data_IF_057869535418
#
_entry.id   IF_057869535418
#
_cell.length_a   1.000
_cell.length_b   1.000
_cell.length_c   1.000
_cell.angle_alpha   90.00
_cell.angle_beta   90.00
_cell.angle_gamma   90.00
#
_symmetry.space_group_name_H-M   'P 1'
#
loop_
_entity.id
_entity.type
_entity.pdbx_description
1 polymer ?
#
# COMPACT_ATOMS: atom_id res chain seq x y z
N UNK A 1 16.08 18.81 28.46
CA UNK A 1 15.55 17.40 27.95
C UNK A 1 13.99 17.21 28.52
N UNK A 2 13.70 18.16 29.77
CA UNK A 2 12.54 18.27 30.94
C UNK A 2 12.57 19.85 30.74
N UNK A 3 11.14 19.78 30.51
CA UNK A 3 10.54 20.98 31.06
C UNK A 3 9.43 21.17 32.26
N UNK A 4 9.76 22.09 33.56
CA UNK A 4 8.59 21.46 34.58
C UNK A 4 8.66 20.38 35.24
N UNK A 5 9.63 19.74 35.20
CA UNK A 5 10.22 18.21 35.88
C UNK A 5 9.38 17.09 35.29
N UNK A 6 8.86 17.47 34.04
CA UNK A 6 8.21 16.74 33.02
C UNK A 6 9.38 16.58 31.92
N UNK A 7 8.95 15.21 31.35
CA UNK A 7 9.16 14.74 29.61
C UNK A 7 8.22 15.78 28.79
N UNK A 8 8.50 16.76 27.83
CA UNK A 8 7.76 17.31 27.24
C UNK A 8 6.53 16.32 26.36
N UNK A 9 5.81 16.19 26.33
CA UNK A 9 4.99 15.68 25.35
C UNK A 9 5.74 16.64 23.59
N UNK A 10 6.03 15.42 22.67
CA UNK A 10 6.04 16.09 21.12
C UNK A 10 7.59 16.03 21.30
N UNK A 11 8.19 16.41 22.14
CA UNK A 11 9.89 16.29 22.31
C UNK A 11 10.00 15.29 21.24
N UNK A 12 11.19 15.22 20.24
CA UNK A 12 11.91 13.66 19.59
C UNK A 12 12.65 12.68 20.49
N UNK A 13 13.04 13.18 21.66
CA UNK A 13 13.91 12.45 22.64
C UNK A 13 13.24 12.08 23.67
N UNK A 14 12.06 12.42 23.97
CA UNK A 14 11.21 12.11 25.23
C UNK A 14 11.19 10.73 25.57
N UNK A 15 10.38 9.74 24.15
CA UNK A 15 10.05 8.83 24.16
C UNK A 15 11.33 7.87 24.31
N UNK A 16 12.78 7.77 24.44
CA UNK A 16 13.51 7.46 24.02
C UNK A 16 14.28 7.58 25.77
N UNK A 17 14.18 8.63 26.25
CA UNK A 17 14.17 8.98 27.26
C UNK A 17 13.41 8.11 28.61
N UNK A 18 11.85 8.15 28.02
CA UNK A 18 10.87 7.70 29.16
C UNK A 18 11.07 5.97 29.11
N UNK A 19 11.16 5.26 28.15
CA UNK A 19 11.85 4.08 27.71
C UNK A 19 13.29 3.48 28.27
N UNK A 20 14.05 4.94 28.69
CA UNK A 20 15.29 4.29 29.63
C UNK A 20 15.18 4.19 31.07
N UNK A 21 14.03 5.54 31.27
CA UNK A 21 13.77 5.72 32.85
C UNK A 21 13.01 4.04 33.18
N UNK A 22 12.02 4.19 32.53
CA UNK A 22 10.85 2.22 32.61
C UNK A 22 12.03 1.44 32.75
N UNK A 23 13.23 0.68 32.09
CA UNK A 23 13.95 0.02 32.16
C UNK A 23 14.02 -0.60 33.29
N UNK A 24 14.15 0.36 34.16
CA UNK A 24 13.97 0.12 35.79
C UNK A 24 13.13 -0.44 36.54
N UNK A 25 12.04 0.38 36.06
CA UNK A 25 10.73 -0.54 36.58
C UNK A 25 10.62 -2.11 35.81
N UNK A 26 11.02 -2.20 34.29
CA UNK A 26 10.85 -3.72 33.72
C UNK A 26 11.56 -4.56 34.25
N UNK A 27 12.93 -4.41 34.86
CA UNK A 27 14.00 -5.27 35.20
C UNK A 27 13.27 -5.85 36.86
N UNK A 28 12.56 -5.56 37.23
CA UNK A 28 11.76 -5.45 39.15
C UNK A 28 11.10 -6.18 38.76
N UNK A 29 9.59 -5.65 37.34
CA UNK A 29 8.13 -6.24 37.82
C UNK A 29 8.54 -7.55 36.56
N UNK A 30 9.82 -7.40 35.82
CA UNK A 30 9.88 -8.90 34.98
C UNK A 30 10.33 -10.24 36.32
N UNK A 31 11.43 -9.59 37.20
CA UNK A 31 11.36 -10.69 38.24
C UNK A 31 10.47 -11.01 39.31
N UNK A 32 9.59 -10.01 39.80
CA UNK A 32 8.69 -9.92 40.26
C UNK A 32 7.67 -11.37 39.66
N UNK A 33 7.38 -10.93 38.04
CA UNK A 33 6.79 -11.52 37.50
C UNK A 33 6.61 -13.26 37.39
N UNK A 34 7.88 -13.42 37.13
CA UNK A 34 8.85 -14.58 37.36
C UNK A 34 8.70 -15.81 38.68
N UNK A 35 8.92 -14.74 39.57
CA UNK A 35 8.53 -15.57 40.72
C UNK A 35 7.51 -15.86 41.31
N UNK A 36 6.18 -15.03 40.56
CA UNK A 36 4.83 -15.48 40.82
C UNK A 36 4.09 -16.50 39.75
N UNK A 37 4.98 -16.89 38.73
CA UNK A 37 4.52 -17.95 37.27
C UNK A 37 3.14 -16.44 36.41
N UNK A 38 4.04 -15.88 36.13
CA UNK A 38 2.94 -14.47 35.83
C UNK A 38 3.97 -14.22 34.31
N UNK A 39 3.60 -13.65 33.08
CA UNK A 39 4.12 -13.03 32.46
C UNK A 39 4.35 -11.72 32.41
N UNK A 40 5.35 -10.20 32.16
CA UNK A 40 5.12 -9.26 32.30
C UNK A 40 5.12 -8.63 31.14
N UNK A 41 4.44 -7.59 30.65
CA UNK A 41 4.78 -6.75 29.54
C UNK A 41 4.28 -5.40 29.82
N UNK A 42 4.92 -4.41 28.69
CA UNK A 42 4.85 -3.01 28.75
C UNK A 42 4.97 -2.17 27.74
N UNK A 43 3.87 -1.52 27.41
CA UNK A 43 3.76 -0.67 26.45
C UNK A 43 3.70 0.93 26.71
N UNK A 44 4.52 1.26 26.59
CA UNK A 44 4.92 2.78 27.23
C UNK A 44 4.06 3.22 29.03
N UNK A 45 3.27 3.65 28.78
CA UNK A 45 2.57 3.85 30.37
C UNK A 45 1.60 2.46 30.99
N UNK A 46 1.69 1.72 29.65
CA UNK A 46 0.59 0.65 29.98
C UNK A 46 1.53 -0.76 30.54
N UNK A 47 0.83 -1.37 31.89
CA UNK A 47 1.52 -2.75 31.95
C UNK A 47 0.15 -3.45 31.85
N UNK A 48 0.82 -4.84 32.11
CA UNK A 48 -0.09 -6.04 31.69
C UNK A 48 0.96 -7.14 32.33
N UNK A 49 0.37 -7.77 33.12
CA UNK A 49 0.46 -9.24 33.95
C UNK A 49 -0.67 -10.66 33.19
N UNK A 50 -0.12 -11.46 33.13
CA UNK A 50 -0.52 -12.73 32.46
C UNK A 50 -0.24 -13.82 32.91
N UNK A 51 -1.06 -14.81 33.08
CA UNK A 51 -0.93 -16.42 34.15
C UNK A 51 -1.54 -17.39 33.52
N UNK A 52 -1.61 -18.87 33.28
CA UNK A 52 -2.02 -19.58 33.21
C UNK A 52 -2.55 -20.14 33.99
N UNK A 53 -2.24 -19.52 35.71
CA UNK A 53 -2.44 -20.19 36.43
C UNK A 53 -4.64 -19.80 37.22
N UNK A 54 -4.90 -20.95 37.61
CA UNK A 54 -6.15 -20.60 38.38
C UNK A 54 -6.36 -19.85 38.58
N UNK A 55 -5.52 -19.44 40.02
CA UNK A 55 -5.96 -18.51 40.80
C UNK A 55 -5.00 -17.37 40.22
N UNK A 56 -5.21 -15.94 40.21
CA UNK A 56 -4.00 -14.64 40.28
C UNK A 56 -3.21 -14.49 41.17
N UNK A 57 -2.01 -14.50 41.46
CA UNK A 57 -1.14 -14.50 42.57
C UNK A 57 -1.28 -13.13 43.12
N UNK A 58 -1.61 -12.87 44.33
CA UNK A 58 -1.70 -11.57 45.78
C UNK A 58 -0.92 -11.03 45.63
N UNK A 59 0.60 -11.55 45.03
CA UNK A 59 1.67 -10.60 44.65
C UNK A 59 1.42 -9.38 43.96
N UNK A 60 0.76 -10.00 42.84
CA UNK A 60 0.31 -8.82 41.81
C UNK A 60 -0.70 -7.90 42.31
N UNK A 61 -1.93 -8.79 42.45
CA UNK A 61 -3.31 -8.25 42.28
C UNK A 61 -4.41 -9.33 43.27
N UNK A 62 -4.99 -8.43 43.82
CA UNK A 62 -6.38 -9.14 44.47
C UNK A 62 -7.44 -8.98 44.60
N UNK A 63 -8.58 -9.40 44.37
CA UNK A 63 -10.20 -8.75 44.33
C UNK A 63 -10.76 -8.90 45.80
N UNK A 64 -10.88 -8.00 46.13
CA UNK A 64 -11.41 -7.17 46.93
C UNK A 64 -12.95 -8.00 47.77
N UNK A 65 -13.71 -7.76 46.77
CA UNK A 65 -15.20 -8.67 46.91
C UNK A 65 -15.68 -9.16 45.64
N UNK A 66 -16.87 -9.26 45.90
CA UNK A 66 -17.62 -9.96 44.74
C UNK A 66 -17.86 -9.36 43.35
N UNK A 67 -17.65 -8.19 43.71
CA UNK A 67 -17.82 -7.02 42.62
C UNK A 67 -17.05 -7.18 41.31
N UNK A 68 -16.16 -8.24 41.54
CA UNK A 68 -15.24 -8.05 40.42
C UNK A 68 -14.22 -6.75 40.49
N UNK A 69 -13.78 -6.20 41.51
CA UNK A 69 -12.35 -4.86 41.80
C UNK A 69 -11.35 -5.40 42.18
N UNK A 70 -10.46 -4.99 41.85
CA UNK A 70 -8.94 -5.46 41.33
C UNK A 70 -8.05 -4.46 41.85
N UNK A 71 -7.42 -4.85 42.95
CA UNK A 71 -6.48 -3.94 43.61
C UNK A 71 -4.82 -4.65 43.14
N UNK A 72 -4.00 -3.78 42.72
CA UNK A 72 -2.66 -4.02 42.38
C UNK A 72 -2.33 -4.63 43.83
N UNK A 73 -1.27 -5.70 44.13
CA UNK A 73 -0.58 -5.91 44.98
C UNK A 73 0.28 -5.27 45.76
N UNK A 74 0.48 -5.33 47.05
CA UNK A 74 1.67 -4.16 47.42
C UNK A 74 3.26 -4.47 47.14
N UNK A 75 3.60 -6.00 46.27
CA UNK A 75 4.87 -5.96 45.50
C UNK A 75 4.82 -5.01 44.58
N UNK A 76 3.79 -4.78 43.77
CA UNK A 76 3.84 -3.95 42.72
C UNK A 76 3.98 -2.21 42.85
N UNK A 77 3.45 -2.35 43.69
CA UNK A 77 3.00 -0.42 44.44
C UNK A 77 4.54 -0.01 44.57
N UNK A 78 5.03 -1.48 45.60
CA UNK A 78 6.12 -1.18 46.51
C UNK A 78 7.38 -0.76 45.14
N UNK A 79 7.39 -1.55 44.11
CA UNK A 79 8.15 -1.05 42.97
C UNK A 79 7.97 -0.10 42.16
N UNK A 80 6.59 0.16 41.87
CA UNK A 80 6.40 1.49 41.55
C UNK A 80 6.41 2.80 41.57
N UNK A 81 6.28 2.84 43.43
CA UNK A 81 6.54 3.98 44.10
C UNK A 81 8.27 4.00 44.15
N UNK A 82 9.14 2.97 44.21
CA UNK A 82 10.53 3.06 44.65
C UNK A 82 11.09 3.30 43.04
N UNK A 83 10.95 3.43 42.17
CA UNK A 83 11.06 3.73 40.84
C UNK A 83 10.52 5.24 40.09
N UNK A 84 9.67 6.16 41.41
CA UNK A 84 8.94 7.34 41.08
C UNK A 84 7.94 7.61 40.35
N UNK A 85 7.30 6.33 40.40
CA UNK A 85 5.89 6.25 39.68
C UNK A 85 4.63 6.34 40.33
N UNK A 86 3.62 6.65 39.61
CA UNK A 86 2.16 6.86 40.49
C UNK A 86 1.11 5.30 39.87
N UNK A 87 0.57 5.02 40.28
CA UNK A 87 -0.57 4.11 39.15
C UNK A 87 -2.27 5.01 39.53
N UNK A 88 -2.82 5.01 38.11
CA UNK A 88 -4.02 5.09 38.09
C UNK A 88 -4.66 3.77 38.24
N UNK A 89 -5.27 3.97 39.71
CA UNK A 89 -6.33 2.95 40.25
C UNK A 89 -7.47 2.58 39.03
N UNK A 90 -7.61 3.91 38.48
CA UNK A 90 -9.14 3.52 38.08
C UNK A 90 -9.29 2.75 36.85
N UNK A 91 -7.76 2.65 36.21
CA UNK A 91 -7.57 1.98 35.33
C UNK A 91 -7.22 0.94 35.36
N UNK A 92 -7.26 0.34 36.41
CA UNK A 92 -6.70 -1.12 36.98
C UNK A 92 -7.89 -2.13 36.54
N UNK A 93 -7.75 -3.28 35.44
CA UNK A 93 -8.68 -4.11 35.37
C UNK A 93 -8.23 -5.63 35.29
N UNK A 94 -9.18 -6.52 36.06
CA UNK A 94 -8.81 -7.62 35.19
C UNK A 94 -9.84 -8.22 33.96
N UNK A 95 -8.94 -9.25 33.26
CA UNK A 95 -9.70 -9.74 32.42
C UNK A 95 -9.50 -11.14 31.96
N UNK A 96 -10.86 -11.92 32.02
CA UNK A 96 -11.00 -13.72 32.38
C UNK A 96 -11.12 -13.90 31.21
N UNK A 97 -10.40 -15.20 30.79
CA UNK A 97 -10.26 -16.26 29.74
C UNK A 97 -11.79 -16.68 28.77
N UNK A 98 -12.53 -17.03 29.75
CA UNK A 98 -13.75 -16.50 29.36
C UNK A 98 -14.80 -15.40 29.19
N UNK A 99 -14.09 -14.33 28.96
CA UNK A 99 -14.47 -12.89 28.50
C UNK A 99 -13.52 -12.15 27.26
N UNK A 100 -14.26 -11.38 27.14
CA UNK A 100 -12.91 -10.66 25.97
C UNK A 100 -11.82 -10.10 26.43
N UNK A 101 -9.96 -10.55 25.96
CA UNK A 101 -9.05 -9.78 26.34
C UNK A 101 -8.79 -9.07 25.73
N UNK A 102 -8.12 -7.51 26.30
CA UNK A 102 -7.97 -6.74 25.04
C UNK A 102 -6.55 -6.15 25.70
N UNK A 103 -5.35 -6.01 25.31
CA UNK A 103 -3.79 -5.32 26.18
C UNK A 103 -3.52 -4.33 24.83
N UNK A 104 -3.35 -3.07 24.90
CA UNK A 104 -2.90 -2.03 24.12
C UNK A 104 -3.88 -1.87 22.79
N UNK A 105 -5.23 -1.90 22.92
CA UNK A 105 -6.03 -2.22 22.07
C UNK A 105 -6.40 -3.13 20.91
N UNK A 106 -5.86 -4.28 20.94
CA UNK A 106 -5.94 -5.49 20.36
C UNK A 106 -6.32 -6.61 21.31
N UNK A 107 -7.07 -7.27 20.92
CA UNK A 107 -7.53 -8.95 21.65
C UNK A 107 -6.88 -9.92 21.51
N UNK A 108 -7.03 -10.77 22.51
CA UNK A 108 -5.50 -11.33 22.56
C UNK A 108 -5.87 -12.81 23.02
N UNK A 109 -7.28 -13.29 23.66
CA UNK A 109 -8.19 -14.25 23.92
C UNK A 109 -6.74 -15.75 23.28
N UNK A 110 -6.74 -15.46 21.88
CA UNK A 110 -5.83 -16.71 21.04
C UNK A 110 -4.87 -16.35 20.63
N UNK A 111 -5.27 -15.51 19.83
CA UNK A 111 -4.18 -14.95 18.58
C UNK A 111 -4.50 -13.11 18.99
N UNK A 112 -3.48 -11.95 18.47
CA UNK A 112 -3.42 -10.49 18.44
C UNK A 112 -4.21 -10.67 17.07
N UNK A 113 -5.80 -9.89 17.62
CA UNK A 113 -6.16 -9.46 16.13
C UNK A 113 -7.27 -8.20 16.64
N UNK A 114 -7.46 -7.08 15.99
CA UNK A 114 -8.28 -6.07 16.10
C UNK A 114 -9.55 -6.58 16.44
N UNK A 115 -10.49 -5.33 17.12
CA UNK A 115 -11.47 -5.46 17.91
C UNK A 115 -12.75 -6.19 16.59
N UNK A 116 -13.45 -6.98 16.83
CA UNK A 116 -14.38 -7.30 16.21
C UNK A 116 -15.36 -5.78 15.83
N UNK A 117 -15.98 -5.11 16.66
CA UNK A 117 -16.39 -3.93 15.99
C UNK A 117 -16.19 -2.90 15.63
N UNK A 118 -14.34 -2.74 15.60
CA UNK A 118 -13.75 -1.84 14.73
C UNK A 118 -13.64 -2.41 13.08
N UNK A 119 -13.21 -3.95 13.40
CA UNK A 119 -13.29 -4.44 11.78
C UNK A 119 -14.87 -4.13 10.87
N UNK A 120 -16.32 -4.95 11.76
CA UNK A 120 -17.63 -4.09 11.40
C UNK A 120 -17.67 -2.40 11.19
N UNK A 121 -17.40 -1.68 11.68
CA UNK A 121 -17.06 -0.25 11.77
C UNK A 121 -16.32 0.09 10.51
N UNK A 122 -15.13 -0.50 10.15
CA UNK A 122 -14.26 -0.29 8.86
C UNK A 122 -14.92 -0.58 7.55
N UNK A 123 -16.09 -1.81 7.82
CA UNK A 123 -16.67 -2.34 6.60
C UNK A 123 -17.66 -1.02 6.34
N UNK A 124 -18.68 -1.17 7.33
CA UNK A 124 -19.63 0.08 7.22
C UNK A 124 -19.31 1.48 6.68
N UNK A 125 -18.12 1.94 7.23
CA UNK A 125 -17.41 3.32 6.65
C UNK A 125 -16.97 2.82 4.62
N UNK A 126 -16.22 1.99 4.05
CA UNK A 126 -16.00 1.27 3.13
C UNK A 126 -17.57 1.15 2.44
N UNK A 127 -18.42 0.85 2.82
CA UNK A 127 -19.73 0.67 2.01
C UNK A 127 -20.48 2.02 1.71
N UNK A 128 -20.25 2.80 2.26
CA UNK A 128 -21.06 4.22 2.76
C UNK A 128 -20.07 4.64 1.55
N UNK A 129 -18.92 4.86 1.62
CA UNK A 129 -17.69 4.96 0.60
C UNK A 129 -18.27 4.90 -0.99
N UNK A 130 -18.29 3.85 -0.95
CA UNK A 130 -18.63 3.22 -2.51
C UNK A 130 -19.42 3.58 -3.23
N UNK A 131 -20.68 3.60 -1.88
CA UNK A 131 -21.89 3.73 -2.59
C UNK A 131 -22.66 5.29 -2.73
N UNK A 132 -21.93 6.19 -1.68
CA UNK A 132 -22.29 7.02 -1.91
C UNK A 132 -21.63 8.41 -1.68
N UNK A 133 -20.04 7.73 -1.71
CA UNK A 133 -19.23 9.17 -2.10
C UNK A 133 -18.40 9.68 -0.76
N UNK A 134 -18.89 9.12 0.48
CA UNK A 134 -18.82 9.73 2.08
C UNK A 134 -18.91 8.38 2.82
N UNK A 135 -17.61 8.75 3.88
CA UNK A 135 -17.97 7.50 5.18
C UNK A 135 -17.69 8.96 6.45
N UNK A 136 -17.90 8.13 7.48
CA UNK A 136 -17.86 8.93 8.67
C UNK A 136 -16.68 8.48 9.52
N UNK A 137 -16.70 8.78 10.12
CA UNK A 137 -15.43 8.87 11.56
C UNK A 137 -16.11 9.64 12.94
N UNK A 138 -15.81 8.57 14.07
CA UNK A 138 -16.31 8.86 15.55
C UNK A 138 -15.53 9.40 16.01
N UNK A 139 -15.57 11.21 16.15
CA UNK A 139 -14.95 11.67 17.46
C UNK A 139 -15.49 11.18 18.59
N UNK A 140 -14.20 11.31 19.68
CA UNK A 140 -14.78 11.62 20.95
C UNK A 140 -13.83 12.51 21.96
N UNK A 141 -14.37 13.61 21.84
CA UNK A 141 -13.95 14.99 22.38
C UNK A 141 -13.39 14.60 23.45
N UNK A 142 -12.06 14.88 24.06
CA UNK A 142 -11.78 14.37 25.68
C UNK A 142 -12.69 15.27 26.73
N UNK A 143 -13.06 16.47 26.35
CA UNK A 143 -14.35 17.15 27.16
C UNK A 143 -15.66 16.67 27.52
N UNK A 144 -16.11 15.96 26.51
CA UNK A 144 -17.39 15.71 26.26
C UNK A 144 -17.89 13.98 26.37
N UNK A 145 -18.55 14.11 27.09
CA UNK A 145 -19.26 12.34 27.21
C UNK A 145 -20.25 12.41 25.62
N UNK A 146 -19.72 13.13 24.76
CA UNK A 146 -20.86 12.77 23.65
C UNK A 146 -20.00 12.30 22.36
N UNK A 147 -19.91 11.00 21.61
CA UNK A 147 -19.43 10.55 20.64
C UNK A 147 -20.04 11.46 19.11
N UNK A 148 -19.60 12.18 18.69
CA UNK A 148 -19.74 12.98 17.44
C UNK A 148 -19.23 12.31 16.21
N UNK A 149 -20.23 11.58 14.96
CA UNK A 149 -20.50 11.04 13.73
C UNK A 149 -19.96 11.98 12.76
N UNK A 150 -18.67 12.34 12.47
CA UNK A 150 -18.33 13.42 11.07
C UNK A 150 -18.45 12.79 9.88
N UNK A 151 -19.12 13.31 9.48
CA UNK A 151 -19.22 12.43 7.88
C UNK A 151 -17.73 13.33 7.24
N UNK A 152 -17.02 12.28 6.19
CA UNK A 152 -15.83 12.72 5.43
C UNK A 152 -15.92 12.49 3.90
N UNK A 153 -15.96 13.35 2.93
CA UNK A 153 -15.97 13.03 1.59
C UNK A 153 -15.06 12.13 0.98
N UNK A 154 -15.47 11.15 -0.08
CA UNK A 154 -14.32 10.70 -0.88
C UNK A 154 -13.07 11.42 -1.09
N UNK A 155 -13.10 12.42 -1.31
CA UNK A 155 -11.33 12.86 -1.60
C UNK A 155 -10.58 13.27 -0.53
N UNK A 156 -10.97 12.60 0.94
CA UNK A 156 -10.27 12.32 2.04
C UNK A 156 -9.76 10.55 2.69
N UNK A 157 -9.16 9.93 2.16
CA UNK A 157 -9.05 9.01 1.93
C UNK A 157 -8.34 8.44 3.49
N UNK A 158 -7.32 9.20 3.75
CA UNK A 158 -6.11 8.71 4.45
C UNK A 158 -6.63 8.36 5.47
N UNK A 159 -7.40 8.62 6.48
CA UNK A 159 -8.44 8.07 7.47
C UNK A 159 -8.82 6.72 7.75
N UNK A 160 -9.35 6.33 6.38
CA UNK A 160 -10.07 5.03 6.80
C UNK A 160 -8.70 4.17 6.13
N UNK A 161 -7.63 4.70 5.24
CA UNK A 161 -6.44 3.68 4.33
C UNK A 161 -5.92 3.31 6.02
N UNK A 162 -5.62 4.30 6.96
CA UNK A 162 -5.07 4.16 7.88
C UNK A 162 -5.42 2.99 8.75
N UNK A 163 -6.84 2.39 9.10
CA UNK A 163 -7.89 1.86 9.67
C UNK A 163 -7.62 0.72 9.27
N UNK A 164 -7.40 0.46 7.58
CA UNK A 164 -7.11 -0.47 6.81
C UNK A 164 -6.02 -1.11 7.29
N UNK A 165 -5.11 -0.10 6.89
CA UNK A 165 -3.32 -0.56 6.99
C UNK A 165 -3.15 -1.35 8.78
N UNK A 166 -3.89 -0.68 9.57
CA UNK A 166 -3.64 -1.03 10.34
C UNK A 166 -4.37 -2.65 11.19
N UNK A 167 -5.86 -2.96 10.65
CA UNK A 167 -5.90 -4.51 10.85
C UNK A 167 -4.94 -5.21 9.64
N UNK A 168 -4.16 -5.27 8.46
CA UNK A 168 -3.67 -5.37 7.38
C UNK A 168 -2.13 -5.80 8.23
N UNK A 169 -1.85 -4.90 9.24
CA UNK A 169 -0.78 -4.77 9.76
C UNK A 169 -1.19 -6.43 10.74
N UNK A 170 -2.03 -6.32 11.57
CA UNK A 170 -2.44 -7.18 12.66
C UNK A 170 -2.50 -8.18 11.87
N UNK A 171 -3.23 -8.82 10.91
CA UNK A 171 -3.46 -9.84 10.46
C UNK A 171 -2.02 -10.20 9.40
N UNK A 172 -1.56 -9.37 9.06
CA UNK A 172 0.31 -10.31 8.90
C UNK A 172 1.03 -10.71 9.39
N UNK A 173 0.73 -10.11 10.48
CA UNK A 173 1.89 -10.46 11.93
C UNK A 173 1.33 -12.03 11.88
N UNK A 174 -0.19 -11.94 12.20
CA UNK A 174 -0.74 -13.20 12.41
C UNK A 174 -0.48 -14.51 10.80
N UNK A 175 0.05 -14.31 10.07
CA UNK A 175 -0.11 -14.63 8.74
C UNK A 175 0.90 -15.29 8.89
N UNK A 176 2.44 -13.86 9.16
CA UNK A 176 3.78 -14.44 9.61
C UNK A 176 4.43 -15.33 10.47
N UNK A 177 3.67 -15.32 11.63
CA UNK A 177 3.37 -16.77 12.14
C UNK A 177 3.25 -17.58 11.77
N UNK A 178 2.03 -18.21 11.02
CA UNK A 178 1.56 -19.44 10.32
C UNK A 178 2.66 -19.89 9.28
N UNK A 179 3.04 -19.01 8.38
CA UNK A 179 4.45 -19.32 7.53
C UNK A 179 5.89 -19.41 8.26
N UNK A 180 6.07 -18.97 9.27
CA UNK A 180 7.59 -19.75 10.05
C UNK A 180 7.50 -20.39 11.04
N UNK A 181 6.46 -20.96 11.33
CA UNK A 181 5.91 -22.39 12.25
C UNK A 181 5.33 -23.35 11.44
N UNK A 182 5.07 -23.49 9.70
CA UNK A 182 4.49 -24.28 9.45
C UNK A 182 5.20 -24.38 7.64
N UNK A 183 4.39 -25.17 7.52
CA UNK A 183 4.85 -25.27 5.65
C UNK A 183 4.33 -24.83 4.64
N UNK A 184 3.30 -24.03 4.74
CA UNK A 184 2.48 -23.15 4.24
C UNK A 184 3.38 -21.91 3.92
N UNK A 185 3.01 -21.72 2.81
CA UNK A 185 3.38 -20.40 2.00
C UNK A 185 2.52 -19.11 2.12
N UNK A 186 3.16 -18.31 1.46
CA UNK A 186 2.11 -16.92 1.49
C UNK A 186 1.13 -16.61 0.46
N UNK A 187 1.39 -17.77 -0.59
CA UNK A 187 0.80 -18.11 -2.06
C UNK A 187 -0.06 -18.87 -1.62
N UNK A 188 0.14 -19.77 -0.67
CA UNK A 188 -1.42 -20.46 -0.47
C UNK A 188 -2.70 -19.79 0.47
N UNK A 189 -2.39 -18.88 0.83
CA UNK A 189 -3.19 -18.13 1.97
C UNK A 189 -3.85 -17.48 1.77
N UNK A 190 -5.12 -18.01 1.24
CA UNK A 190 -6.45 -17.75 1.12
C UNK A 190 -6.77 -16.19 1.52
N UNK A 191 -7.21 -15.30 0.62
CA UNK A 191 -7.52 -13.83 1.42
C UNK A 191 -8.65 -13.97 2.37
N UNK A 192 -8.68 -13.17 3.51
CA UNK A 192 -9.91 -13.28 4.29
C UNK A 192 -11.19 -12.28 3.67
N UNK A 193 -12.22 -11.93 4.30
CA UNK A 193 -13.24 -11.35 3.57
C UNK A 193 -12.80 -9.76 4.07
N UNK A 194 -12.35 -9.24 4.92
CA UNK A 194 -11.52 -7.78 4.54
C UNK A 194 -10.19 -7.57 4.01
N UNK A 195 -9.64 -8.40 3.49
CA UNK A 195 -8.42 -8.67 3.08
C UNK A 195 -9.22 -8.07 1.44
N UNK A 196 -9.95 -8.79 1.14
CA UNK A 196 -10.69 -8.57 0.08
C UNK A 196 -11.13 -7.24 -0.41
N UNK A 197 -11.62 -7.12 0.92
CA UNK A 197 -12.44 -5.00 0.75
C UNK A 197 -11.14 -4.07 0.87
N UNK A 198 -9.74 -4.41 1.40
CA UNK A 198 -8.85 -3.70 1.41
C UNK A 198 -8.53 -3.76 0.11
N UNK A 199 -8.24 -4.58 -0.74
CA UNK A 199 -8.30 -4.68 -1.95
C UNK A 199 -9.15 -3.90 -3.19
N UNK A 200 -10.25 -4.32 -3.25
CA UNK A 200 -11.65 -3.23 -3.46
C UNK A 200 -11.01 -1.41 -2.64
N UNK A 201 -10.71 -1.39 -1.75
CA UNK A 201 -10.05 0.20 -1.20
C UNK A 201 -9.10 0.73 -2.08
N UNK A 202 -8.21 0.08 -1.88
CA UNK A 202 -6.75 0.23 -3.22
C UNK A 202 -7.05 0.25 -4.61
N UNK A 203 -7.95 -0.57 -4.84
CA UNK A 203 -8.53 -0.74 -5.89
C UNK A 203 -9.15 0.73 -6.73
N UNK A 204 -9.86 1.35 -5.59
CA UNK A 204 -10.86 2.31 -5.59
C UNK A 204 -9.60 3.98 -5.55
N UNK A 205 -8.70 3.58 -4.33
CA UNK A 205 -8.11 4.89 -4.32
C UNK A 205 -6.89 5.14 -5.49
N UNK A 206 -6.50 4.40 -6.13
CA UNK A 206 -5.45 4.42 -7.14
C UNK A 206 -6.41 4.21 -8.57
N UNK A 207 -7.11 3.72 -8.82
CA UNK A 207 -7.63 3.43 -10.65
C UNK A 207 -8.85 4.11 -10.53
N UNK A 208 -10.01 4.25 -9.49
CA UNK A 208 -11.03 4.90 -9.39
C UNK A 208 -11.32 6.47 -9.44
N UNK A 209 -10.90 6.58 -8.27
CA UNK A 209 -11.14 7.88 -7.07
C UNK A 209 -9.91 8.87 -6.69
N UNK A 210 -8.98 8.23 -7.52
CA UNK A 210 -7.45 8.72 -7.41
C UNK A 210 -7.69 10.27 -7.96
N UNK A 211 -6.95 11.15 -7.67
CA UNK A 211 -6.41 12.87 -8.00
C UNK A 211 -5.71 13.71 -9.01
N UNK A 212 -5.21 12.14 -9.49
CA UNK A 212 -4.53 12.15 -10.89
C UNK A 212 -4.73 10.87 -11.68
N UNK A 213 -4.47 11.11 -12.95
CA UNK A 213 -3.91 9.83 -13.65
C UNK A 213 -2.95 8.85 -13.14
N UNK A 214 -3.62 7.49 -13.70
CA UNK A 214 -2.45 6.38 -12.92
C UNK A 214 -1.63 5.20 -13.55
N UNK A 215 -1.02 5.84 -13.96
CA UNK A 215 -0.17 4.72 -14.66
C UNK A 215 0.53 3.29 -14.73
N UNK A 216 0.39 2.23 -15.05
CA UNK A 216 0.95 0.68 -15.00
C UNK A 216 1.63 0.52 -15.98
N UNK A 217 3.12 -0.02 -15.77
CA UNK A 217 3.98 -0.31 -16.48
C UNK A 217 4.32 -1.77 -16.52
N UNK A 218 4.60 -2.86 -17.12
CA UNK A 218 5.05 -4.38 -16.85
C UNK A 218 6.18 -4.05 -15.93
N UNK A 219 7.33 -3.74 -15.53
CA UNK A 219 8.12 -3.57 -14.72
C UNK A 219 8.47 -1.98 -14.25
N UNK A 220 9.12 -1.95 -12.84
CA UNK A 220 9.61 -1.26 -12.14
C UNK A 220 10.78 -0.35 -12.65
N UNK A 221 11.43 -1.20 -14.12
CA UNK A 221 12.27 0.11 -14.77
C UNK A 221 11.61 1.06 -15.62
N UNK A 222 10.64 0.26 -16.21
CA UNK A 222 9.86 1.67 -16.84
C UNK A 222 9.23 2.24 -16.50
N UNK A 223 8.23 2.83 -15.47
CA UNK A 223 7.98 3.78 -14.18
C UNK A 223 9.34 5.09 -14.09
N UNK A 224 10.67 4.22 -14.53
CA UNK A 224 11.55 5.51 -13.99
C UNK A 224 12.11 6.22 -15.52
N UNK A 225 12.04 5.27 -16.39
CA UNK A 225 12.46 5.74 -18.29
C UNK A 225 11.09 6.65 -18.50
N UNK A 226 9.86 6.16 -18.64
CA UNK A 226 9.09 7.43 -18.68
C UNK A 226 8.97 8.52 -17.23
N UNK A 227 8.99 8.52 -16.02
CA UNK A 227 9.60 9.50 -15.10
C UNK A 227 10.54 10.50 -15.93
N UNK A 228 11.83 9.85 -16.13
CA UNK A 228 13.09 10.59 -16.51
C UNK A 228 12.53 11.18 -18.58
N UNK A 229 12.27 10.59 -19.08
CA UNK A 229 11.27 11.19 -20.58
C UNK A 229 10.11 11.89 -20.07
N UNK A 230 9.21 12.09 -19.01
CA UNK A 230 8.56 12.98 -19.55
C UNK A 230 8.85 14.23 -18.53
N UNK A 231 9.63 13.94 -17.51
CA UNK A 231 10.87 15.43 -16.71
C UNK A 231 11.25 16.10 -18.30
N UNK A 232 12.17 15.06 -18.57
CA UNK A 232 13.05 15.83 -20.04
C UNK A 232 11.99 16.54 -20.49
N UNK A 233 11.14 16.25 -21.30
CA UNK A 233 10.69 16.59 -22.37
C UNK A 233 9.17 17.34 -22.05
N UNK A 234 8.96 17.93 -20.54
CA UNK A 234 8.10 18.59 -20.13
C UNK A 234 7.30 20.18 -20.68
N UNK A 235 8.11 20.33 -21.82
CA UNK A 235 7.82 21.41 -22.47
C UNK A 235 6.76 20.87 -23.63
N UNK A 236 7.00 19.59 -23.87
CA UNK A 236 6.15 19.58 -24.86
C UNK A 236 4.75 19.24 -24.33
N UNK A 237 4.84 18.69 -22.93
CA UNK A 237 4.05 17.94 -22.14
C UNK A 237 3.57 18.29 -21.21
N UNK A 238 3.34 19.57 -21.39
CA UNK A 238 2.58 19.97 -19.87
C UNK A 238 1.35 19.33 -19.25
N UNK A 239 0.43 18.73 -19.82
CA UNK A 239 -0.35 17.88 -18.86
C UNK A 239 0.22 16.67 -18.31
N UNK A 240 1.07 16.02 -18.91
CA UNK A 240 1.87 15.17 -17.80
C UNK A 240 3.18 15.27 -17.01
N UNK A 241 3.41 17.14 -16.84
CA UNK A 241 4.46 17.36 -16.03
C UNK A 241 4.14 19.43 -15.75
N UNK A 242 4.15 19.54 -14.65
CA UNK A 242 4.12 20.23 -14.31
C UNK A 242 5.50 21.09 -14.04
N UNK A 243 5.83 22.23 -13.50
CA UNK A 243 7.01 23.49 -12.92
C UNK A 243 6.59 23.61 -11.72
N UNK A 244 6.78 23.20 -10.54
CA UNK A 244 6.54 24.32 -9.44
C UNK A 244 7.30 25.66 -9.06
N UNK A 245 6.63 26.15 -7.90
CA UNK A 245 7.46 27.75 -7.90
C UNK A 245 8.94 27.94 -7.96
N UNK A 246 9.63 26.58 -7.56
CA UNK A 246 11.19 26.34 -7.51
C UNK A 246 11.68 25.58 -8.95
N UNK A 247 11.26 25.50 -10.06
CA UNK A 247 11.47 25.38 -11.26
C UNK A 247 11.43 23.62 -11.06
N UNK A 248 10.93 23.03 -10.29
CA UNK A 248 11.14 21.63 -10.01
C UNK A 248 9.78 20.80 -10.78
N UNK A 249 10.43 20.14 -11.53
CA UNK A 249 9.36 19.09 -12.69
C UNK A 249 8.73 18.24 -11.48
N UNK A 250 7.19 18.63 -11.50
CA UNK A 250 6.46 17.91 -10.92
C UNK A 250 5.71 16.62 -11.65
N UNK A 251 5.81 15.28 -11.56
CA UNK A 251 4.30 14.47 -12.64
C UNK A 251 3.28 14.97 -12.39
N UNK A 252 2.29 15.02 -13.14
CA UNK A 252 0.64 15.15 -12.93
C UNK A 252 0.41 13.91 -12.81
N UNK A 253 0.85 12.72 -12.61
CA UNK A 253 0.10 11.26 -12.77
C UNK A 253 1.22 10.55 -11.56
N UNK A 254 0.18 9.31 -11.25
CA UNK A 254 0.89 8.97 -10.38
C UNK A 254 1.44 7.42 -11.21
N UNK A 255 2.61 6.18 -10.79
CA UNK A 255 2.88 4.97 -11.25
C UNK A 255 2.37 4.26 -10.28
N UNK A 256 2.05 2.82 -10.56
CA UNK A 256 2.10 1.94 -9.57
C UNK A 256 3.02 1.10 -9.08
N UNK A 257 3.20 1.26 -7.58
CA UNK A 257 4.32 0.32 -7.36
C UNK A 257 3.79 -1.31 -7.09
N UNK A 258 4.89 -1.82 -7.12
CA UNK A 258 5.05 -3.08 -6.98
C UNK A 258 5.68 -3.39 -5.41
N UNK A 259 4.30 -3.45 -4.82
CA UNK A 259 4.90 -3.87 -2.97
C UNK A 259 4.26 -4.99 -2.95
N UNK A 260 4.81 -6.01 -1.88
CA UNK A 260 4.29 -6.76 -1.05
C UNK A 260 2.55 -6.28 -1.08
N UNK A 261 1.75 -5.31 -0.75
CA UNK A 261 0.47 -4.68 -0.40
C UNK A 261 -0.21 -5.03 -1.72
N UNK A 262 0.57 -4.68 -2.65
CA UNK A 262 -0.17 -4.16 -4.20
C UNK A 262 -0.62 -5.79 -4.39
N UNK A 263 0.47 -6.32 -4.68
CA UNK A 263 0.95 -8.15 -4.92
C UNK A 263 -0.40 -8.44 -4.08
N UNK A 264 -0.75 -8.67 -2.80
CA UNK A 264 -1.39 -9.57 -2.33
C UNK A 264 -2.90 -9.02 -2.63
N UNK A 265 -3.25 -7.84 -2.32
CA UNK A 265 -4.29 -6.95 -2.53
C UNK A 265 -5.29 -6.80 -3.94
N UNK A 266 -4.25 -6.64 -5.00
CA UNK A 266 -4.84 -6.14 -6.17
C UNK A 266 -4.70 -7.52 -7.22
N UNK A 267 -3.46 -8.32 -7.06
CA UNK A 267 -3.36 -9.53 -7.49
C UNK A 267 -2.32 -8.99 -8.76
N UNK A 268 -1.41 -7.81 -8.18
CA UNK A 268 -0.39 -7.50 -9.34
C UNK A 268 0.92 -7.66 -8.87
N UNK A 269 1.50 -8.67 -9.23
CA UNK A 269 3.08 -9.01 -8.64
C UNK A 269 4.10 -8.43 -10.00
N UNK A 270 4.10 -7.90 -11.23
CA UNK A 270 4.02 -7.24 -12.36
C UNK A 270 4.20 -8.57 -13.74
N UNK A 271 4.61 -7.96 -14.64
CA UNK A 271 4.59 -8.89 -16.16
C UNK A 271 3.38 -9.09 -16.35
N UNK A 272 3.53 -9.41 -18.09
CA UNK A 272 2.10 -9.76 -18.83
C UNK A 272 1.07 -10.19 -18.30
N UNK A 273 1.05 -11.22 -17.69
CA UNK A 273 -0.57 -12.53 -17.33
C UNK A 273 -0.82 -11.28 -15.98
N UNK A 274 -0.71 -10.66 -15.13
CA UNK A 274 -0.99 -9.90 -13.93
C UNK A 274 -1.93 -8.46 -14.72
N UNK A 275 -1.03 -7.96 -15.69
CA UNK A 275 -1.92 -6.74 -15.83
C UNK A 275 -3.10 -7.36 -17.12
N UNK A 276 -2.74 -8.45 -17.94
CA UNK A 276 -3.66 -9.03 -18.66
C UNK A 276 -5.49 -9.02 -17.97
N UNK A 277 -5.19 -9.77 -16.40
CA UNK A 277 -5.73 -10.14 -15.83
C UNK A 277 -6.43 -8.42 -15.15
N UNK A 278 -5.62 -7.79 -14.76
CA UNK A 278 -6.20 -6.73 -14.53
C UNK A 278 -6.97 -6.10 -15.84
N UNK A 279 -6.45 -5.71 -16.79
CA UNK A 279 -7.39 -5.18 -17.74
C UNK A 279 -9.13 -6.14 -18.08
N UNK A 280 -8.87 -7.41 -17.89
CA UNK A 280 -10.05 -8.45 -18.02
C UNK A 280 -11.06 -8.05 -16.96
N UNK A 281 -10.56 -7.60 -15.53
CA UNK A 281 -11.61 -7.81 -14.82
C UNK A 281 -11.80 -6.20 -14.38
N UNK A 282 -11.21 -5.13 -14.87
CA UNK A 282 -10.92 -3.48 -14.46
C UNK A 282 -12.63 -2.74 -14.60
N UNK A 283 -13.43 -3.54 -15.58
CA UNK A 283 -15.12 -2.84 -15.88
C UNK A 283 -15.54 -3.77 -14.41
N UNK A 284 -15.78 -4.35 -14.13
CA UNK A 284 -16.39 -5.26 -12.88
C UNK A 284 -16.00 -4.97 -11.60
N UNK A 285 -14.53 -4.66 -11.70
CA UNK A 285 -14.08 -3.83 -10.25
C UNK A 285 -15.00 -2.66 -10.10
N UNK A 286 -14.85 -1.87 -11.23
CA UNK A 286 -15.60 -0.49 -11.41
C UNK A 286 -17.16 -0.63 -10.78
N UNK A 287 -17.94 -1.63 -11.32
CA UNK A 287 -18.81 -1.87 -10.88
C UNK A 287 -19.59 -1.67 -9.57
N UNK A 288 -18.43 -1.92 -8.46
CA UNK A 288 -18.35 -1.69 -7.37
C UNK A 288 -18.66 -0.26 -6.35
N UNK A 289 -18.43 0.70 -7.69
CA UNK A 289 -18.93 1.90 -7.12
C UNK A 289 -19.78 2.61 -7.56
N UNK A 290 -20.56 3.21 -7.10
CA UNK A 290 -21.95 3.97 -7.51
C UNK A 290 -22.28 5.05 -7.28
N UNK A 291 -21.28 6.01 -6.28
CA UNK A 291 -21.24 7.59 -5.79
C UNK A 291 -20.41 8.51 -6.90
N UNK A 292 -20.09 8.16 -7.62
CA UNK A 292 -19.38 8.96 -8.92
C UNK A 292 -18.69 8.15 -9.44
N UNK A 293 -18.51 8.70 -11.48
CA UNK A 293 -17.66 7.81 -12.38
C UNK A 293 -16.26 7.83 -11.76
N UNK A 294 -15.65 6.96 -12.54
CA UNK A 294 -14.27 6.95 -12.14
C UNK A 294 -13.46 8.75 -12.72
N UNK A 295 -12.71 9.35 -11.48
CA UNK A 295 -12.23 10.40 -11.91
C UNK A 295 -11.13 11.09 -13.28
N UNK A 296 -9.88 10.08 -13.09
CA UNK A 296 -9.05 10.27 -14.23
C UNK A 296 -8.69 8.84 -14.79
N UNK A 297 -8.08 9.26 -15.58
CA UNK A 297 -7.71 7.48 -16.51
C UNK A 297 -6.54 7.13 -16.06
N UNK A 298 -6.69 5.81 -16.28
CA UNK A 298 -5.85 4.42 -15.68
C UNK A 298 -4.70 4.29 -17.11
N UNK A 299 -4.17 4.41 -17.28
CA UNK A 299 -3.20 4.21 -18.59
C UNK A 299 -2.43 2.78 -18.43
N UNK A 300 -2.40 1.74 -18.86
CA UNK A 300 -1.25 0.47 -19.10
C UNK A 300 -0.49 0.90 -19.98
N UNK A 301 0.60 1.25 -19.58
CA UNK A 301 2.09 1.02 -20.91
C UNK A 301 2.77 -0.43 -20.76
N UNK A 302 2.66 -0.66 -21.84
CA UNK A 302 3.43 -1.76 -22.38
C UNK A 302 4.25 -2.26 -23.88
N UNK A 303 5.27 -2.84 -23.51
CA UNK A 303 5.90 -3.23 -24.79
C UNK A 303 5.18 -3.96 -26.11
N UNK A 304 5.76 -3.31 -26.91
CA UNK A 304 4.95 -4.40 -27.89
C UNK A 304 5.96 -5.40 -29.01
N UNK A 305 6.05 -6.32 -28.06
CA UNK A 305 6.61 -7.44 -27.94
C UNK A 305 5.90 -8.47 -28.20
N UNK A 306 6.49 -10.05 -28.32
CA UNK A 306 6.16 -11.34 -27.78
C UNK A 306 5.76 -11.75 -26.17
N UNK A 307 6.49 -10.93 -25.34
CA UNK A 307 6.10 -10.91 -23.75
C UNK A 307 4.78 -10.36 -23.52
N UNK A 308 4.40 -9.75 -24.39
CA UNK A 308 2.88 -8.68 -23.97
C UNK A 308 1.92 -9.63 -24.92
N UNK A 309 2.07 -10.96 -24.86
CA UNK A 309 1.14 -11.64 -25.91
C UNK A 309 -0.08 -11.93 -25.29
N UNK A 310 -0.12 -12.24 -23.61
CA UNK A 310 -1.31 -12.01 -22.86
C UNK A 310 -2.17 -10.58 -22.60
N UNK A 311 -1.56 -9.67 -22.73
CA UNK A 311 -2.14 -8.38 -22.28
C UNK A 311 -2.87 -8.35 -23.97
N UNK A 312 -2.21 -8.34 -25.43
CA UNK A 312 -2.63 -8.27 -26.56
C UNK A 312 -4.06 -9.08 -26.24
N UNK A 313 -3.91 -10.52 -25.81
CA UNK A 313 -5.61 -11.11 -25.71
C UNK A 313 -6.22 -10.57 -24.67
N UNK A 314 -6.38 -9.90 -23.51
CA UNK A 314 -6.62 -9.23 -22.92
C UNK A 314 -7.41 -7.76 -23.46
N UNK A 315 -6.63 -7.34 -24.54
CA UNK A 315 -7.24 -6.23 -25.15
C UNK A 315 -8.32 -6.66 -25.89
N UNK A 316 -8.19 -7.50 -26.61
CA UNK A 316 -9.40 -8.44 -27.30
C UNK A 316 -9.92 -8.78 -26.94
N UNK A 317 -10.05 -9.59 -25.75
CA UNK A 317 -11.38 -10.12 -25.22
C UNK A 317 -12.07 -8.86 -24.27
N UNK A 318 -12.01 -7.98 -24.33
CA UNK A 318 -12.65 -6.68 -23.46
C UNK A 318 -13.12 -5.57 -24.56
N UNK A 319 -12.57 -5.57 -25.57
CA UNK A 319 -12.75 -4.52 -26.72
C UNK A 319 -13.44 -4.95 -27.76
N UNK A 320 -13.65 -6.53 -28.14
CA UNK A 320 -14.14 -7.30 -29.23
C UNK A 320 -13.44 -7.19 -30.17
N UNK A 321 -14.28 -6.90 -31.39
CA UNK A 321 -13.67 -6.55 -33.08
C UNK A 321 -12.94 -4.97 -33.10
N UNK A 322 -13.25 -4.43 -32.07
CA UNK A 322 -12.88 -2.93 -32.24
C UNK A 322 -11.55 -2.58 -32.85
N UNK A 323 -10.39 -3.54 -32.23
CA UNK A 323 -8.92 -3.23 -32.96
C UNK A 323 -8.38 -4.28 -33.29
N UNK A 324 -9.14 -5.27 -33.69
CA UNK A 324 -8.92 -6.76 -34.71
C UNK A 324 -8.85 -6.40 -35.62
N UNK A 325 -7.75 -7.00 -36.75
CA UNK A 325 -7.74 -6.93 -38.11
C UNK A 325 -7.30 -8.07 -38.70
N UNK A 326 -7.54 -8.70 -39.76
CA UNK A 326 -7.85 -10.28 -40.40
C UNK A 326 -8.81 -10.33 -40.22
N UNK A 327 -8.73 -11.92 -40.93
CA UNK A 327 -10.39 -12.37 -41.31
C UNK A 327 -10.12 -14.30 -40.56
N UNK A 328 -11.16 -14.62 -40.04
CA UNK A 328 -11.12 -15.69 -39.62
C UNK A 328 -9.95 -16.45 -38.70
N UNK A 329 -9.07 -17.39 -38.60
CA UNK A 329 -8.35 -17.86 -37.65
C UNK A 329 -7.32 -16.85 -38.08
N UNK A 330 -6.78 -15.73 -38.71
CA UNK A 330 -5.77 -14.98 -38.96
C UNK A 330 -6.13 -13.32 -38.29
N UNK A 331 -7.15 -13.75 -37.28
CA UNK A 331 -7.65 -12.63 -36.81
C UNK A 331 -6.51 -11.89 -35.67
N UNK A 332 -5.91 -10.86 -35.75
CA UNK A 332 -4.70 -10.04 -34.99
C UNK A 332 -4.79 -8.95 -33.92
N UNK A 333 -4.79 -8.68 -33.04
CA UNK A 333 -4.77 -7.19 -32.53
C UNK A 333 -4.16 -6.53 -33.84
N UNK A 334 -4.38 -5.06 -33.99
CA UNK A 334 -3.48 -3.87 -34.84
C UNK A 334 -3.03 -3.77 -33.96
N UNK A 335 -1.47 -4.12 -33.99
CA UNK A 335 -0.15 -3.42 -33.35
C UNK A 335 0.59 -2.21 -34.00
N UNK A 336 -0.03 -1.71 -35.13
CA UNK A 336 0.20 -0.60 -35.56
C UNK A 336 -0.19 0.28 -35.02
N UNK A 337 -1.31 0.31 -34.02
CA UNK A 337 -1.69 1.50 -33.35
C UNK A 337 -1.07 1.42 -31.81
N UNK A 338 -0.72 2.51 -31.37
CA UNK A 338 -0.48 2.63 -30.14
C UNK A 338 -1.13 3.05 -28.75
N UNK A 339 -2.34 3.62 -29.26
CA UNK A 339 -3.65 4.28 -27.92
C UNK A 339 -4.74 3.00 -27.94
N UNK A 340 -5.34 2.44 -27.06
CA UNK A 340 -6.39 1.49 -27.09
C UNK A 340 -7.00 1.92 -26.36
N UNK A 341 -8.09 2.26 -26.34
CA UNK A 341 -9.52 2.23 -24.80
C UNK A 341 -10.16 1.09 -24.83
N UNK A 342 -10.01 0.51 -23.56
CA UNK A 342 -10.64 -0.30 -23.08
C UNK A 342 -12.08 -0.34 -22.89
N UNK A 343 -12.23 0.41 -21.07
CA UNK A 343 -13.48 0.00 -21.06
C UNK A 343 -13.32 1.41 -19.87
N UNK A 344 -14.67 2.40 -19.49
CA UNK A 344 -14.55 2.57 -18.41
C UNK A 344 -13.42 4.07 -18.34
N UNK A 345 -12.32 4.40 -17.31
CA UNK A 345 -11.56 5.25 -17.38
C UNK A 345 -9.91 4.31 -17.77
N UNK A 346 -9.69 2.73 -17.99
CA UNK A 346 -8.61 2.01 -18.80
C UNK A 346 -8.38 2.21 -20.23
N UNK A 347 -7.14 2.66 -20.29
CA UNK A 347 -6.60 2.41 -21.72
C UNK A 347 -5.36 1.87 -21.62
N UNK A 348 -4.50 1.24 -22.91
CA UNK A 348 -3.64 0.78 -23.00
C UNK A 348 -2.81 1.57 -23.81
N UNK A 349 -1.55 1.73 -23.89
CA UNK A 349 -0.78 2.10 -24.66
C UNK A 349 0.36 1.48 -25.16
N UNK A 350 0.73 1.17 -26.07
CA UNK A 350 1.92 0.26 -26.76
C UNK A 350 2.98 0.99 -27.13
N UNK A 351 3.93 0.55 -27.24
CA UNK A 351 5.36 0.97 -27.67
C UNK A 351 4.96 1.10 -29.19
N UNK A 352 5.88 2.17 -29.96
CA UNK A 352 5.58 1.92 -31.41
C UNK A 352 6.06 1.15 -32.11
N UNK A 353 5.63 0.19 -33.22
CA UNK A 353 6.78 -0.61 -33.94
C UNK A 353 7.52 -0.05 -34.54
N UNK A 354 9.30 -0.48 -34.91
CA UNK A 354 10.11 -0.05 -35.49
C UNK A 354 9.76 -0.38 -36.81
N UNK A 355 9.08 -0.20 -38.16
CA UNK A 355 9.59 -0.10 -39.26
C UNK A 355 8.82 -1.68 -39.59
N UNK A 356 7.50 -1.73 -38.73
CA UNK A 356 6.30 -3.09 -38.28
C UNK A 356 7.56 -4.04 -37.65
N UNK A 357 8.56 -3.97 -37.11
CA UNK A 357 9.02 -4.91 -35.56
C UNK A 357 8.56 -4.58 -34.54
N UNK A 358 8.82 -5.64 -33.90
CA UNK A 358 8.22 -5.58 -32.31
C UNK A 358 9.47 -4.42 -31.82
N UNK A 359 8.92 -3.73 -30.42
CA UNK A 359 9.77 -2.76 -30.20
C UNK A 359 9.89 -2.89 -28.18
N UNK A 360 10.39 -2.53 -27.36
CA UNK A 360 10.06 -2.40 -26.25
C UNK A 360 11.00 -1.15 -25.78
N UNK A 361 10.65 -0.91 -24.48
CA UNK A 361 10.87 0.60 -23.88
C UNK A 361 12.47 0.75 -24.08
N UNK A 362 13.56 0.21 -23.93
CA UNK A 362 14.61 0.30 -24.16
C UNK A 362 15.41 0.84 -26.01
N UNK A 363 14.27 0.16 -26.68
CA UNK A 363 14.52 0.71 -28.03
C UNK A 363 14.42 2.28 -28.32
N UNK A 364 13.89 2.70 -27.18
CA UNK A 364 13.53 4.02 -27.89
C UNK A 364 15.34 5.09 -26.61
N UNK A 365 15.78 4.77 -26.18
CA UNK A 365 17.41 4.89 -25.79
C UNK A 365 18.49 5.40 -26.73
N UNK A 366 19.05 6.30 -27.09
CA UNK A 366 19.93 6.11 -27.77
C UNK A 366 20.97 5.38 -28.14
N UNK A 367 21.57 4.73 -28.93
CA UNK A 367 22.72 3.85 -29.19
C UNK A 367 23.82 4.25 -28.03
N UNK A 368 24.22 5.08 -27.81
CA UNK A 368 25.49 5.91 -27.16
C UNK A 368 24.97 5.61 -25.56
N UNK A 369 23.89 5.25 -25.16
CA UNK A 369 23.41 5.50 -23.72
C UNK A 369 22.86 4.16 -23.02
N UNK A 370 22.31 3.49 -24.29
CA UNK A 370 22.72 1.77 -24.12
C UNK A 370 23.75 0.88 -23.83
N UNK A 371 25.02 1.45 -24.41
CA UNK A 371 26.41 0.83 -24.68
C UNK A 371 27.41 1.47 -23.56
N UNK A 372 26.69 2.46 -22.73
CA UNK A 372 27.84 3.09 -21.59
C UNK A 372 27.60 1.89 -20.79
N UNK A 373 29.13 1.76 -20.21
CA UNK A 373 29.62 0.72 -19.26
C UNK A 373 29.14 0.98 -17.68
N UNK A 374 28.41 0.13 -17.00
CA UNK A 374 28.86 0.37 -15.49
C UNK A 374 29.51 -0.98 -14.76
N UNK A 375 30.69 -0.39 -13.72
CA UNK A 375 31.67 -1.08 -13.45
C UNK A 375 32.50 -2.18 -14.09
N UNK A 376 32.28 -1.81 -15.27
CA UNK A 376 33.22 -2.36 -16.34
C UNK A 376 32.15 -3.46 -17.15
N UNK A 377 31.11 -3.65 -16.77
CA UNK A 377 29.78 -4.28 -17.38
C UNK A 377 29.08 -4.08 -18.36
N UNK A 378 28.73 -4.19 -19.72
CA UNK A 378 27.78 -4.23 -20.55
C UNK A 378 26.00 -4.50 -20.76
N UNK A 379 25.49 -3.53 -21.06
CA UNK A 379 23.81 -3.87 -20.78
C UNK A 379 23.32 -5.21 -20.87
N UNK A 380 22.72 -5.64 -20.22
CA UNK A 380 22.38 -7.33 -20.92
C UNK A 380 21.53 -7.38 -22.40
N UNK A 381 21.30 -6.56 -22.54
CA UNK A 381 19.98 -6.38 -23.52
C UNK A 381 20.70 -6.29 -24.86
N UNK A 382 22.16 -5.80 -24.68
CA UNK A 382 23.12 -5.97 -25.61
C UNK A 382 23.49 -7.19 -26.27
N UNK A 383 23.26 -7.44 -27.90
CA UNK A 383 23.78 -8.50 -28.61
C UNK A 383 25.21 -8.84 -28.34
N UNK A 384 25.80 -10.26 -28.47
CA UNK A 384 27.13 -10.32 -28.18
C UNK A 384 27.82 -10.25 -27.27
N UNK A 385 26.86 -10.32 -26.39
CA UNK A 385 27.71 -10.01 -24.90
C UNK A 385 27.49 -11.09 -23.46
N UNK A 386 28.80 -11.77 -23.23
CA UNK A 386 29.22 -12.90 -22.63
C UNK A 386 28.02 -12.58 -21.39
N UNK A 387 27.44 -13.90 -20.57
CA UNK A 387 26.37 -14.25 -19.67
C UNK A 387 27.11 -13.93 -18.49
N UNK A 388 27.46 -13.33 -17.64
CA UNK A 388 28.22 -12.88 -16.48
C UNK A 388 29.38 -11.75 -16.40
N UNK A 389 29.34 -11.47 -17.51
CA UNK A 389 29.94 -9.81 -17.84
C UNK A 389 28.50 -8.88 -18.24
N UNK A 390 27.66 -8.63 -17.61
CA UNK A 390 26.23 -7.83 -18.33
C UNK A 390 25.75 -6.85 -16.59
N UNK A 391 25.13 -6.28 -16.36
CA UNK A 391 24.16 -5.48 -15.76
C UNK A 391 22.82 -5.33 -15.98
N UNK A 392 21.49 -5.37 -14.62
CA UNK A 392 20.71 -5.62 -15.19
C UNK A 392 19.87 -4.42 -15.83
N UNK A 393 18.31 -4.27 -16.06
CA UNK A 393 17.83 -3.80 -16.66
C UNK A 393 17.86 -2.60 -15.29
N UNK A 394 17.22 -2.65 -13.97
CA UNK A 394 17.35 -2.05 -12.80
C UNK A 394 18.64 -1.03 -12.66
N UNK A 395 19.51 -1.90 -12.80
CA UNK A 395 20.83 -0.86 -12.82
C UNK A 395 20.98 0.10 -14.08
N UNK A 396 20.52 -0.07 -14.89
CA UNK A 396 20.47 1.02 -16.22
C UNK A 396 19.52 2.27 -16.08
N UNK A 397 18.37 1.16 -15.46
CA UNK A 397 17.31 2.58 -14.84
C UNK A 397 17.72 3.41 -13.74
N UNK A 398 18.35 2.93 -12.66
CA UNK A 398 18.70 3.89 -11.50
C UNK A 398 20.03 4.10 -11.90
N UNK A 399 21.24 3.88 -12.48
CA UNK A 399 22.13 3.97 -12.11
C UNK A 399 23.41 5.02 -13.22
N UNK A 400 22.10 4.97 -14.68
CA UNK A 400 22.94 5.20 -15.97
C UNK A 400 21.53 6.35 -16.24
N UNK A 401 19.87 6.00 -16.23
CA UNK A 401 19.45 6.52 -17.16
C UNK A 401 18.98 7.78 -16.08
N UNK A 402 18.75 7.70 -14.72
CA UNK A 402 18.11 8.40 -13.68
C UNK A 402 19.04 9.56 -12.83
N UNK A 403 20.71 8.76 -12.90
CA UNK A 403 21.98 9.53 -12.55
C UNK A 403 22.34 10.61 -13.94
N UNK A 404 22.14 10.38 -15.00
CA UNK A 404 22.64 11.14 -15.72
C UNK A 404 21.38 11.59 -16.81
N UNK A 405 20.17 11.73 -16.25
CA UNK A 405 18.88 12.21 -17.17
C UNK A 405 18.88 13.61 -17.39
N UNK A 406 19.89 14.97 -16.85
CA UNK A 406 20.18 16.46 -17.41
C UNK A 406 20.68 15.72 -19.10
N UNK A 407 21.39 14.88 -18.99
CA UNK A 407 22.57 14.70 -20.83
C UNK A 407 22.20 13.44 -21.42
N UNK A 408 20.81 12.78 -21.19
CA UNK A 408 20.03 11.90 -21.81
C UNK A 408 19.60 12.55 -22.77
N UNK A 409 19.03 12.37 -24.43
CA UNK A 409 18.61 12.48 -25.18
C UNK A 409 16.96 11.40 -25.10
N UNK A 410 15.89 12.15 -24.50
CA UNK A 410 14.73 11.24 -25.03
C UNK A 410 13.91 11.32 -25.68
N UNK A 411 14.25 12.24 -26.52
CA UNK A 411 12.85 12.03 -28.03
C UNK A 411 12.37 11.37 -28.14
N UNK A 412 13.30 9.80 -28.27
CA UNK A 412 12.68 8.61 -29.00
C UNK A 412 11.36 8.30 -28.05
N UNK A 413 11.38 9.10 -26.91
CA UNK A 413 10.36 8.40 -26.00
C UNK A 413 8.53 9.14 -26.65
N UNK A 414 9.13 10.56 -27.49
CA UNK A 414 7.89 11.01 -27.83
C UNK A 414 6.44 10.32 -27.84
N UNK A 415 7.11 9.60 -29.17
CA UNK A 415 5.06 8.62 -29.71
C UNK A 415 4.56 7.93 -28.73
N UNK A 416 5.39 7.44 -27.62
CA UNK A 416 4.47 6.97 -26.06
C UNK A 416 4.14 7.66 -25.74
N UNK A 417 4.73 9.26 -25.13
CA UNK A 417 4.09 10.21 -24.27
C UNK A 417 3.01 11.01 -25.43
N UNK A 418 2.86 10.89 -26.21
CA UNK A 418 1.88 11.47 -27.69
C UNK A 418 1.06 10.61 -27.26
N UNK A 419 0.76 8.97 -26.96
CA UNK A 419 -0.24 8.16 -26.85
C UNK A 419 -0.62 8.22 -25.58
N UNK A 420 0.40 8.61 -24.28
CA UNK A 420 0.01 8.95 -22.90
C UNK A 420 -1.14 10.30 -23.22
N UNK A 421 -0.64 11.55 -23.73
CA UNK A 421 -1.29 12.81 -24.00
C UNK A 421 -2.36 12.42 -24.51
N UNK A 422 -2.61 11.75 -25.64
CA UNK A 422 -4.40 11.63 -26.04
C UNK A 422 -5.00 10.89 -25.47
N UNK A 423 -4.18 9.98 -24.25
CA UNK A 423 -5.68 9.21 -23.71
C UNK A 423 -5.93 10.30 -22.65
N UNK A 424 -5.29 10.97 -22.23
CA UNK A 424 -5.53 12.55 -21.14
C UNK A 424 -6.79 12.99 -21.51
N UNK A 425 -6.60 13.96 -23.04
CA UNK A 425 -7.12 14.40 -23.80
C UNK A 425 -8.37 13.94 -24.42
N UNK A 426 -8.72 12.63 -24.62
CA UNK A 426 -9.70 11.64 -24.56
C UNK A 426 -10.86 11.98 -23.94
N UNK A 427 -9.95 11.05 -22.53
CA UNK A 427 -11.32 10.98 -21.29
C UNK A 427 -12.08 11.82 -20.54
N UNK A 428 -11.58 12.99 -20.48
CA UNK A 428 -12.81 13.74 -20.01
C UNK A 428 -13.94 13.95 -21.65
N UNK A 429 -14.07 13.22 -22.43
CA UNK A 429 -15.25 13.27 -23.69
C UNK A 429 -15.65 12.14 -23.53
N UNK A 430 -15.31 11.43 -22.57
CA UNK A 430 -15.76 10.05 -22.18
C UNK A 430 -17.17 10.17 -21.55
N UNK A 431 -18.80 10.44 -21.76
CA UNK A 431 -19.42 10.31 -21.07
C UNK A 431 -19.70 9.36 -19.99
N UNK A 432 -19.45 9.21 -18.99
CA UNK A 432 -19.40 7.86 -17.70
C UNK A 432 -20.17 7.96 -16.88
N UNK A 433 -21.41 7.20 -16.99
CA UNK A 433 -22.66 7.31 -16.03
C UNK A 433 -21.94 6.73 -14.88
N UNK A 434 -22.37 6.78 -13.43
CA UNK A 434 -21.90 6.22 -12.25
C UNK A 434 -22.14 4.99 -12.41
N UNK A 435 -21.12 3.52 -12.37
CA UNK A 435 -21.86 2.13 -12.80
C UNK A 435 -22.90 1.69 -12.45
#
# INVERSE_FOLDING_TARGET
>A
MCHDNALPQGSPTSPFASNLIGHLIDIRMVALAAKNGCTYSRYADDITFSTSKKNFPTQIAYCIDESNTWIPGSAVLKIISKCGFSLNHDKTRMQYTSSQQSVTGLVVNKIAHTPADYRRTVRAMLHRLFLDGTYFTIKKPKHLNKTERITIPFGQLNKLEGMLSYIYMVDRYNREKIVNNSKTKHEEMLMTSIEKMHGDFLFYKYFYAGDTPTIVCEGKTDNVYLTCAMKSLFAKYPELVSVDKDGKRILKSRFINYSELTHRMLNMFGGSADIAQFIRFYARRCKKYKAHPPLHPTIVVVDNDTGSKEIFGAIKDTTGGRYIIGAGKAQALDKSRTLYYIAQNLYVVLTPLNAGKDTMMEDFFPTTVLTMPHKGRSFEILKGVKPGNTYSKHIFAQHIIKANQKSIDFSGFSPILDSMKAALLDYPKIKLIPA
#
